data_IF_235794054828
#
_entry.id   IF_235794054828
#
_cell.length_a   1.000
_cell.length_b   1.000
_cell.length_c   1.000
_cell.angle_alpha   90.00
_cell.angle_beta   90.00
_cell.angle_gamma   90.00
#
_symmetry.space_group_name_H-M   'P 1'
#
loop_
_entity.id
_entity.type
_entity.pdbx_description
1 polymer ?
#
# COMPACT_ATOMS: atom_id res chain seq x y z
N UNK A 1 -5.57 -8.96 2.29
CA UNK A 1 -4.10 -9.06 2.43
C UNK A 1 -3.18 -7.74 3.68
N UNK A 2 -2.09 -8.41 3.80
CA UNK A 2 -1.49 -7.69 4.80
C UNK A 2 -0.07 -7.57 4.68
N UNK A 3 0.72 -6.41 4.47
CA UNK A 3 2.19 -6.29 4.55
C UNK A 3 2.71 -5.51 5.85
N UNK A 4 3.48 -6.19 7.10
CA UNK A 4 4.88 -5.78 7.67
C UNK A 4 5.93 -5.10 7.21
N UNK A 5 5.59 -4.08 7.43
CA UNK A 5 6.88 -2.73 7.06
C UNK A 5 7.83 -2.39 8.42
N UNK A 6 7.56 -3.11 9.33
CA UNK A 6 7.79 -2.94 10.85
C UNK A 6 9.46 -2.41 10.84
N UNK A 7 10.34 -3.63 9.73
CA UNK A 7 11.89 -3.44 10.62
C UNK A 7 12.27 -2.51 8.80
N UNK A 8 11.77 -2.24 7.66
CA UNK A 8 12.52 -1.44 7.02
C UNK A 8 12.00 -0.25 6.62
N UNK A 9 10.96 0.13 7.76
CA UNK A 9 10.82 1.60 8.46
C UNK A 9 11.68 1.81 9.35
N UNK A 10 11.60 1.02 10.21
CA UNK A 10 12.53 1.44 11.43
C UNK A 10 13.94 1.57 10.94
N UNK A 11 14.61 0.82 10.10
CA UNK A 11 15.63 1.24 9.52
C UNK A 11 16.28 2.11 8.54
N UNK A 12 15.01 3.05 8.46
CA UNK A 12 14.81 3.99 7.54
C UNK A 12 15.11 4.09 6.34
N UNK A 13 15.01 2.53 5.72
CA UNK A 13 15.31 1.91 4.35
C UNK A 13 14.05 2.49 3.71
N UNK A 14 12.92 2.57 4.31
CA UNK A 14 11.56 2.77 3.62
C UNK A 14 10.64 3.52 3.88
N UNK A 15 9.95 4.64 3.17
CA UNK A 15 8.97 5.54 3.67
C UNK A 15 7.60 4.62 3.44
N UNK A 16 7.19 4.37 4.51
CA UNK A 16 5.81 4.13 4.62
C UNK A 16 4.61 4.49 3.63
N UNK A 17 4.52 5.98 3.47
CA UNK A 17 3.29 6.59 2.80
C UNK A 17 3.68 6.66 1.12
N UNK A 18 5.08 6.64 0.75
CA UNK A 18 5.37 6.63 -0.15
C UNK A 18 5.26 5.25 -0.89
N UNK A 19 5.34 4.21 -0.42
CA UNK A 19 4.87 2.39 -0.25
C UNK A 19 3.12 2.61 -0.46
N UNK A 20 2.59 3.16 0.38
CA UNK A 20 0.80 3.17 -0.16
C UNK A 20 0.56 3.87 -1.24
N UNK A 21 0.80 5.02 -1.69
CA UNK A 21 1.25 6.16 -2.41
C UNK A 21 1.36 5.02 -3.92
N UNK A 22 2.00 4.07 -3.85
CA UNK A 22 2.65 2.91 -4.97
C UNK A 22 1.57 2.55 -5.20
N UNK A 23 0.92 1.69 -3.81
CA UNK A 23 -0.21 1.09 -4.16
C UNK A 23 -1.66 2.03 -4.81
N UNK A 24 -1.62 2.40 -4.60
CA UNK A 24 -2.73 3.26 -5.46
C UNK A 24 -2.69 3.79 -6.69
N UNK A 25 -1.65 4.06 -7.15
CA UNK A 25 -1.19 4.57 -8.71
C UNK A 25 -1.31 2.85 -9.28
N UNK A 26 -0.37 2.04 -8.50
CA UNK A 26 0.38 0.74 -9.35
C UNK A 26 -0.88 -0.42 -9.16
N UNK A 27 -1.71 -0.53 -8.67
CA UNK A 27 -2.92 -1.93 -8.58
C UNK A 27 -3.85 -1.68 -9.74
N UNK A 28 -3.98 -2.60 -10.37
CA UNK A 28 -4.97 -2.20 -11.63
C UNK A 28 -6.25 -3.49 -10.88
N UNK A 29 -7.72 -2.75 -11.71
CA UNK A 29 -8.49 -3.45 -11.71
C UNK A 29 -9.09 -3.45 -13.01
N UNK A 30 -8.95 -4.52 -13.42
CA UNK A 30 -9.76 -4.91 -14.67
C UNK A 30 -8.99 -4.25 -16.05
N UNK A 31 -7.45 -4.48 -15.75
CA UNK A 31 -6.02 -4.34 -16.43
C UNK A 31 -5.83 -2.48 -16.15
N UNK A 32 -6.56 -1.32 -15.52
CA UNK A 32 -6.61 -0.22 -15.38
C UNK A 32 -6.09 -0.41 -14.01
N UNK A 33 -5.14 1.06 -14.32
CA UNK A 33 -4.63 1.51 -12.56
C UNK A 33 -5.72 2.61 -12.57
N UNK A 34 -5.67 3.31 -11.36
CA UNK A 34 -6.74 4.48 -10.93
C UNK A 34 -8.13 4.03 -11.04
N UNK A 35 -8.43 2.77 -11.40
CA UNK A 35 -9.42 1.90 -11.00
C UNK A 35 -10.21 1.31 -9.87
N UNK A 36 -9.73 2.07 -8.78
CA UNK A 36 -9.56 0.69 -7.43
C UNK A 36 -11.27 0.92 -6.68
N UNK A 37 -11.68 2.10 -6.61
CA UNK A 37 -13.37 2.10 -6.55
C UNK A 37 -13.42 1.62 -5.14
N UNK A 38 -14.81 0.55 -5.08
CA UNK A 38 -14.90 -0.47 -3.75
C UNK A 38 -13.90 -1.64 -3.68
N UNK A 39 -13.53 -1.65 -4.69
CA UNK A 39 -12.96 -3.43 -5.17
C UNK A 39 -11.66 -3.41 -4.13
N UNK A 40 -11.20 -2.50 -4.16
CA UNK A 40 -9.71 -2.39 -3.31
C UNK A 40 -9.79 -1.39 -2.21
N UNK A 41 -9.32 -1.23 -0.98
CA UNK A 41 -8.88 -0.26 -0.17
C UNK A 41 -7.36 -0.98 0.46
N UNK A 42 -6.38 0.91 0.40
CA UNK A 42 -5.61 0.69 0.59
C UNK A 42 -6.06 1.31 2.42
N UNK A 43 -5.19 0.48 3.26
CA UNK A 43 -4.60 1.26 5.11
C UNK A 43 -3.42 1.36 5.52
N UNK A 44 -2.81 2.39 5.59
CA UNK A 44 -1.38 2.55 6.12
C UNK A 44 -1.70 2.66 7.41
N UNK A 45 -0.88 2.02 8.62
CA UNK A 45 -0.43 2.04 9.75
C UNK A 45 1.05 2.73 9.91
N UNK A 46 1.47 2.96 11.28
CA UNK A 46 2.70 3.23 11.14
C UNK A 46 4.36 2.31 10.85
N UNK A 47 3.32 0.88 10.57
CA UNK A 47 4.40 -0.55 10.50
C UNK A 47 3.73 -1.08 9.65
N UNK A 48 2.54 -0.58 9.06
CA UNK A 48 1.69 -2.29 8.27
C UNK A 48 1.07 -1.54 7.47
N UNK A 49 0.50 -2.24 5.73
CA UNK A 49 0.17 -1.73 4.99
C UNK A 49 -1.13 -2.75 4.61
N UNK A 50 -2.37 -2.52 4.90
CA UNK A 50 -3.66 -3.67 4.91
C UNK A 50 -3.91 -3.17 3.15
N UNK A 51 -4.40 -4.23 2.42
CA UNK A 51 -4.83 -4.38 1.49
C UNK A 51 -6.49 -4.89 1.10
N UNK A 52 -7.24 -4.25 1.07
CA UNK A 52 -8.78 -5.20 1.28
C UNK A 52 -9.23 -5.35 -0.13
#
# INVERSE_FOLDING_TARGET
>A
FTIDTSHPVEDGNMIATDFEKFFLERIKVNGKTNNLGNAVQIDRSKSKIAVT
#
